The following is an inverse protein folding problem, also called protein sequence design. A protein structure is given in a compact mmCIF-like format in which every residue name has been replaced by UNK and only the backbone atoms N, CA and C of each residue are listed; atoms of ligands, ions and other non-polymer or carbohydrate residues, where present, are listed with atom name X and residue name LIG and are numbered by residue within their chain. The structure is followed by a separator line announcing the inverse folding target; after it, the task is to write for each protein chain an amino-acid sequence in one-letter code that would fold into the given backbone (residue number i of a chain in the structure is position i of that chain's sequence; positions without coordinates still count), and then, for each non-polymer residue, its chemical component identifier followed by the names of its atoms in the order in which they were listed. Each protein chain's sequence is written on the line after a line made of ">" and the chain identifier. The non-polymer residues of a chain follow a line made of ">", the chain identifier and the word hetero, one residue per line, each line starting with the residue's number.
data_IF_376297108895
#
_entry.id   IF_376297108895
#
_cell.length_a   1.000
_cell.length_b   1.000
_cell.length_c   1.000
_cell.angle_alpha   90.00
_cell.angle_beta   90.00
_cell.angle_gamma   90.00
#
_symmetry.space_group_name_H-M   'P 1'
#
loop_
_entity.id
_entity.type
_entity.pdbx_description
1 polymer ?
#
# COMPACT_ATOMS: atom_id res chain seq x y z
N UNK A 1 -9.26 -37.23 -3.99
CA UNK A 1 -8.58 -36.08 -4.28
C UNK A 1 -8.50 -35.58 -5.58
N UNK A 2 -9.31 -35.80 -6.50
CA UNK A 2 -9.50 -35.18 -7.19
C UNK A 2 -10.56 -33.99 -7.34
N UNK A 3 -11.27 -34.04 -6.20
CA UNK A 3 -12.27 -33.05 -5.70
C UNK A 3 -11.65 -31.73 -5.24
N UNK A 4 -10.66 -32.46 -4.50
CA UNK A 4 -9.83 -31.40 -2.90
C UNK A 4 -8.78 -30.36 -4.42
N UNK A 5 -8.40 -31.37 -5.09
CA UNK A 5 -7.68 -30.23 -6.15
C UNK A 5 -8.69 -29.32 -6.82
N UNK A 6 -9.61 -29.75 -7.70
CA UNK A 6 -10.61 -28.85 -7.79
C UNK A 6 -11.31 -27.59 -7.29
N UNK A 7 -11.52 -28.13 -6.11
CA UNK A 7 -11.49 -27.12 -5.20
C UNK A 7 -10.55 -26.07 -4.37
N UNK A 8 -9.10 -26.61 -4.20
CA UNK A 8 -8.22 -25.75 -4.10
C UNK A 8 -8.37 -24.33 -5.55
N UNK A 9 -8.40 -25.28 -6.40
CA UNK A 9 -8.26 -23.91 -7.80
C UNK A 9 -9.48 -23.12 -7.45
N UNK A 10 -10.39 -23.77 -7.10
CA UNK A 10 -11.42 -22.43 -7.43
C UNK A 10 -11.02 -21.27 -6.40
N UNK A 11 -11.02 -21.91 -5.47
CA UNK A 11 -10.92 -21.12 -4.04
C UNK A 11 -9.79 -20.11 -4.08
N UNK A 12 -8.48 -20.63 -4.60
CA UNK A 12 -7.58 -20.00 -5.05
C UNK A 12 -7.57 -18.82 -6.62
N UNK A 13 -8.20 -19.41 -7.44
CA UNK A 13 -8.52 -17.88 -8.49
C UNK A 13 -9.85 -16.93 -7.86
N UNK A 14 -10.91 -17.82 -6.97
CA UNK A 14 -11.32 -16.68 -6.32
C UNK A 14 -11.01 -15.73 -5.27
N UNK A 15 -10.08 -15.98 -4.69
CA UNK A 15 -9.22 -15.51 -3.82
C UNK A 15 -8.42 -14.46 -4.58
N UNK A 16 -7.39 -14.77 -5.81
CA UNK A 16 -7.04 -13.33 -5.89
C UNK A 16 -7.69 -12.84 -7.11
N UNK A 17 -9.16 -13.57 -7.24
CA UNK A 17 -10.12 -12.21 -8.07
C UNK A 17 -10.65 -11.56 -6.85
N UNK A 18 -10.85 -11.80 -5.49
CA UNK A 18 -11.02 -10.66 -4.71
C UNK A 18 -9.96 -9.71 -4.54
N UNK A 19 -9.11 -10.37 -4.66
CA UNK A 19 -7.72 -9.34 -4.14
C UNK A 19 -7.74 -8.25 -5.55
N UNK A 20 -7.52 -8.77 -6.20
CA UNK A 20 -7.82 -7.90 -7.45
C UNK A 20 -8.75 -6.82 -7.26
N UNK A 21 -9.92 -7.17 -7.33
CA UNK A 21 -11.00 -5.93 -6.80
C UNK A 21 -10.90 -5.54 -6.26
N UNK A 22 -10.66 -5.92 -5.13
CA UNK A 22 -9.77 -4.84 -3.39
C UNK A 22 -8.94 -4.01 -3.63
N UNK A 23 -7.99 -4.68 -4.49
CA UNK A 23 -6.40 -3.80 -4.51
C UNK A 23 -6.84 -2.42 -6.11
N UNK A 24 -7.50 -2.86 -6.92
CA UNK A 24 -8.54 -1.76 -8.35
C UNK A 24 -9.17 -1.01 -7.39
N UNK A 25 -10.19 -1.71 -6.46
CA UNK A 25 -11.10 -0.30 -5.87
C UNK A 25 -10.22 0.61 -4.69
N UNK A 26 -9.05 0.06 -4.53
CA UNK A 26 -8.13 0.86 -3.13
C UNK A 26 -7.19 2.10 -4.43
N UNK A 27 -6.63 1.31 -5.16
CA UNK A 27 -6.25 2.60 -6.19
C UNK A 27 -7.02 3.60 -6.84
N UNK A 28 -8.28 3.29 -6.87
CA UNK A 28 -9.43 3.80 -7.53
C UNK A 28 -9.77 5.38 -6.58
N UNK A 29 -9.65 5.23 -5.37
CA UNK A 29 -10.54 5.65 -4.35
C UNK A 29 -9.23 6.10 -3.39
N UNK A 30 -8.24 6.23 -3.73
CA UNK A 30 -7.40 6.87 -2.85
C UNK A 30 -7.25 8.33 -2.81
N UNK A 31 -6.76 8.47 -1.70
CA UNK A 31 -6.46 10.25 -1.46
C UNK A 31 -5.09 10.65 -2.19
N UNK A 32 -4.90 11.36 -3.03
CA UNK A 32 -3.99 11.70 -4.00
C UNK A 32 -2.86 12.59 -3.10
N UNK A 33 -3.16 13.22 -1.99
CA UNK A 33 -2.74 14.21 -1.16
C UNK A 33 -2.41 13.51 0.51
N UNK A 34 -1.81 14.61 1.34
CA UNK A 34 -1.76 13.67 2.78
C UNK A 34 -3.22 14.07 3.59
N UNK A 35 -4.04 12.80 3.78
CA UNK A 35 -5.20 12.93 4.43
C UNK A 35 -5.07 13.46 5.84
N UNK A 36 -6.25 13.52 6.54
CA UNK A 36 -6.31 14.32 7.85
C UNK A 36 -5.89 13.12 8.89
N UNK A 37 -4.93 13.99 10.14
CA UNK A 37 -4.20 13.24 11.46
C UNK A 37 -2.93 12.33 10.80
N UNK A 38 -2.78 11.59 10.91
CA UNK A 38 -1.46 10.89 10.61
C UNK A 38 -0.58 10.85 9.37
N UNK A 39 -1.50 10.45 8.75
CA UNK A 39 -1.01 10.51 6.68
C UNK A 39 0.42 11.19 6.55
N UNK A 40 -0.07 12.43 7.23
CA UNK A 40 0.94 13.47 6.55
C UNK A 40 2.18 13.06 7.79
N UNK A 41 2.61 12.72 8.33
CA UNK A 41 3.21 12.58 9.11
C UNK A 41 4.08 11.49 8.85
N UNK A 42 3.05 10.17 8.39
CA UNK A 42 4.17 8.44 7.91
C UNK A 42 4.60 8.85 6.44
N UNK A 43 3.63 9.70 5.71
CA UNK A 43 4.01 10.26 4.42
C UNK A 43 5.56 10.67 4.29
N UNK A 44 6.00 11.67 5.09
CA UNK A 44 6.72 12.47 5.45
C UNK A 44 7.98 11.79 5.95
N UNK A 45 7.69 10.62 7.28
CA UNK A 45 8.66 10.28 7.74
C UNK A 45 9.10 8.99 6.81
N UNK A 46 8.30 8.50 5.64
CA UNK A 46 8.73 7.39 4.93
C UNK A 46 9.86 7.81 3.81
N UNK A 47 9.17 9.23 3.17
CA UNK A 47 9.96 10.42 2.27
C UNK A 47 11.23 10.28 2.81
N UNK A 48 11.92 10.88 4.09
CA UNK A 48 12.57 11.21 4.51
C UNK A 48 13.49 10.18 5.48
N UNK A 49 13.22 9.04 5.58
CA UNK A 49 13.08 8.04 6.36
C UNK A 49 13.75 8.12 8.01
N UNK A 50 12.71 9.11 8.41
CA UNK A 50 12.52 9.53 9.94
C UNK A 50 11.71 8.59 10.42
N UNK A 51 12.08 8.44 12.05
CA UNK A 51 11.56 7.80 12.82
C UNK A 51 9.71 8.76 13.37
N UNK A 52 8.65 8.42 12.79
CA UNK A 52 7.91 9.61 13.41
C UNK A 52 7.06 9.44 14.63
N UNK A 53 7.01 8.21 15.38
CA UNK A 53 6.96 7.91 17.09
C UNK A 53 6.91 6.53 16.98
N UNK A 54 8.20 6.67 18.84
CA UNK A 54 8.95 5.36 19.19
C UNK A 54 7.79 4.53 19.68
N UNK A 55 8.16 3.53 19.49
CA UNK A 55 9.45 2.51 18.46
C UNK A 55 9.28 2.25 16.98
N UNK A 56 8.79 3.22 16.42
CA UNK A 56 8.53 3.22 15.00
C UNK A 56 8.03 2.29 14.07
N UNK A 57 7.92 2.24 13.04
CA UNK A 57 7.27 1.48 12.02
C UNK A 57 8.10 0.87 10.94
N UNK A 58 9.25 0.68 11.27
CA UNK A 58 10.63 0.50 10.21
C UNK A 58 10.25 -0.16 8.95
N UNK A 59 9.49 -1.25 8.73
CA UNK A 59 9.25 -1.48 7.69
C UNK A 59 8.48 -0.97 7.04
N UNK A 60 7.37 -0.55 7.19
CA UNK A 60 6.36 0.09 6.67
C UNK A 60 7.16 1.60 6.26
N UNK A 61 8.33 2.02 6.82
CA UNK A 61 9.11 3.21 5.76
C UNK A 61 9.80 2.67 5.52
N UNK A 62 10.66 1.59 4.88
CA UNK A 62 11.24 1.46 4.25
C UNK A 62 10.78 0.94 2.96
N UNK A 63 9.40 0.23 3.07
CA UNK A 63 8.30 -0.11 1.70
C UNK A 63 7.79 1.52 1.39
N UNK A 64 7.42 2.12 2.46
CA UNK A 64 7.04 3.48 1.93
C UNK A 64 7.83 4.50 1.25
N UNK A 65 9.45 4.49 1.63
CA UNK A 65 10.49 5.17 1.12
C UNK A 65 10.31 4.47 -0.68
N UNK A 66 10.19 3.06 -0.76
CA UNK A 66 10.52 2.40 -1.80
C UNK A 66 9.60 2.92 -2.77
N UNK A 67 8.32 3.11 -2.93
CA UNK A 67 7.44 3.85 -3.35
C UNK A 67 7.69 5.10 -3.34
N UNK A 68 8.23 5.86 -2.79
CA UNK A 68 8.60 7.66 -2.91
C UNK A 68 9.67 7.72 -4.15
N UNK A 69 9.95 5.97 -4.23
CA UNK A 69 11.14 6.58 -5.38
C UNK A 69 10.35 6.27 -7.07
N UNK A 70 9.14 5.93 -7.05
CA UNK A 70 8.47 5.66 -8.11
C UNK A 70 7.89 7.26 -8.59
N UNK A 71 7.96 8.16 -7.78
CA UNK A 71 7.20 9.60 -7.51
C UNK A 71 8.64 10.69 -9.20
N UNK A 72 7.83 10.70 -9.63
CA UNK A 72 8.56 11.46 -10.78
C UNK A 72 8.82 13.68 -9.69
N UNK A 73 8.14 13.69 -9.25
CA UNK A 73 8.33 15.20 -8.48
C UNK A 73 7.53 14.77 -7.27
N UNK A 74 7.87 16.16 -6.14
CA UNK A 74 7.16 15.61 -4.80
C UNK A 74 5.94 16.04 -4.85
N UNK A 75 5.62 16.41 -5.82
CA UNK A 75 3.73 16.79 -5.11
C UNK A 75 3.16 15.22 -5.29
N UNK A 76 3.67 14.13 -6.08
CA UNK A 76 3.28 12.86 -6.65
C UNK A 76 3.60 11.88 -5.22
N UNK A 77 4.55 12.30 -4.49
CA UNK A 77 5.21 11.50 -3.21
C UNK A 77 3.58 10.87 -2.28
N UNK A 78 3.18 12.06 -1.93
CA UNK A 78 1.50 11.17 -0.87
C UNK A 78 1.04 10.19 -1.98
N UNK A 79 0.57 10.24 -3.17
CA UNK A 79 -0.12 9.28 -3.66
C UNK A 79 0.90 8.14 -3.78
N UNK A 80 2.33 8.23 -4.30
CA UNK A 80 2.78 7.04 -4.40
C UNK A 80 2.60 5.72 -2.88
N UNK A 81 3.36 6.83 -1.62
CA UNK A 81 3.15 6.36 -0.70
C UNK A 81 1.99 5.63 -0.24
N UNK A 82 0.53 6.54 -0.15
CA UNK A 82 -0.97 5.85 -0.22
C UNK A 82 -0.75 4.31 -1.36
N UNK A 83 -0.69 4.93 -2.33
CA UNK A 83 -0.74 3.51 -3.44
C UNK A 83 -0.20 2.15 -2.65
N UNK A 84 0.78 2.37 -1.96
CA UNK A 84 1.48 0.79 -1.16
C UNK A 84 0.78 0.28 -0.60
N UNK A 85 -0.41 0.54 0.05
CA UNK A 85 -1.45 0.17 0.87
C UNK A 85 -2.26 -1.38 0.08
N UNK A 86 -2.52 -0.72 -1.28
CA UNK A 86 -3.07 -1.36 -1.78
C UNK A 86 -2.71 -2.75 -2.63
#
# INVERSE_FOLDING_TARGET
>A
EKQMKKYKLINNIAGWGVFAIAAIVYLLTIEPTASFWDCGEFITSAYKLEVGHPPGAPFFMLVGNLFTQFASDPSQVAKMVNSMSA
#
